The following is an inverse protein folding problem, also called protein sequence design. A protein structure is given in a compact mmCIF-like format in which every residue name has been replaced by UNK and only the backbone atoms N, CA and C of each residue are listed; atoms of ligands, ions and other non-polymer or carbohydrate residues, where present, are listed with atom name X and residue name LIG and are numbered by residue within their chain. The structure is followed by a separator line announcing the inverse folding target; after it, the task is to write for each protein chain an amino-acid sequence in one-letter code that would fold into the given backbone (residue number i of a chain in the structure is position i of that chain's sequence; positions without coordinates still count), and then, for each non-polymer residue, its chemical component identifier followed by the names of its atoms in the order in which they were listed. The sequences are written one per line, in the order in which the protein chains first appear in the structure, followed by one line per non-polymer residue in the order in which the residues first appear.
data_IF_608709864782
#
_entry.id   IF_608709864782
#
_cell.length_a   1.000
_cell.length_b   1.000
_cell.length_c   1.000
_cell.angle_alpha   90.00
_cell.angle_beta   90.00
_cell.angle_gamma   90.00
#
_symmetry.space_group_name_H-M   'P 1'
#
loop_
_entity.id
_entity.type
_entity.pdbx_description
1 polymer ?
#
# COMPACT_ATOMS: atom_id res chain seq x y z
N UNK A 1 -13.46 21.83 -23.31
CA UNK A 1 -12.88 22.09 -21.97
C UNK A 1 -12.63 20.59 -21.37
N UNK A 2 -11.27 20.60 -21.59
CA UNK A 2 -10.99 18.99 -20.56
C UNK A 2 -10.21 19.43 -19.60
N UNK A 3 -10.88 19.27 -18.55
CA UNK A 3 -10.16 20.03 -17.34
C UNK A 3 -9.17 18.38 -16.82
N UNK A 4 -8.08 18.47 -16.98
CA UNK A 4 -6.82 17.67 -16.73
C UNK A 4 -7.04 17.55 -15.12
N UNK A 5 -7.54 16.39 -14.46
CA UNK A 5 -7.33 16.23 -13.23
C UNK A 5 -5.77 16.15 -12.88
N UNK A 6 -5.32 17.49 -12.24
CA UNK A 6 -3.78 17.29 -11.57
C UNK A 6 -3.90 16.73 -10.21
N UNK A 7 -3.45 15.43 -10.41
CA UNK A 7 -2.90 14.66 -8.86
C UNK A 7 -2.38 15.08 -8.23
N UNK A 8 -2.56 15.67 -7.08
CA UNK A 8 -2.00 15.86 -5.96
C UNK A 8 -0.95 14.92 -5.37
N UNK A 9 0.40 15.58 -5.72
CA UNK A 9 1.70 14.84 -5.22
C UNK A 9 1.52 14.79 -3.66
N UNK A 10 1.09 13.90 -2.97
CA UNK A 10 1.23 14.42 -1.54
C UNK A 10 2.28 13.23 -0.51
N UNK A 11 3.31 13.25 -1.53
CA UNK A 11 4.98 12.37 -1.13
C UNK A 11 5.59 13.44 -1.55
N UNK A 12 6.96 12.95 -0.99
CA UNK A 12 8.04 13.25 -1.14
C UNK A 12 9.35 12.13 -0.73
N UNK A 13 9.60 11.31 -2.15
CA UNK A 13 10.25 10.39 -2.63
C UNK A 13 11.81 10.49 -2.98
N UNK A 14 12.44 9.65 -3.24
CA UNK A 14 14.27 9.59 -4.39
C UNK A 14 13.45 9.53 -5.87
N UNK A 15 12.83 8.27 -5.85
CA UNK A 15 12.62 7.63 -7.42
C UNK A 15 11.27 7.19 -7.68
N UNK A 16 10.16 7.15 -7.84
CA UNK A 16 8.95 6.69 -8.30
C UNK A 16 9.20 5.82 -9.14
N UNK A 17 10.05 5.58 -10.05
CA UNK A 17 9.98 4.62 -11.39
C UNK A 17 10.33 3.20 -10.14
N UNK A 18 10.96 2.97 -8.78
CA UNK A 18 11.29 1.66 -8.13
C UNK A 18 9.96 1.33 -7.58
N UNK A 19 8.88 1.99 -7.78
CA UNK A 19 7.71 1.27 -7.51
C UNK A 19 7.33 -0.15 -7.40
N UNK A 20 7.00 -0.28 -9.28
CA UNK A 20 6.96 -1.81 -9.20
C UNK A 20 8.46 -2.95 -9.00
N UNK A 21 9.53 -2.88 -8.35
CA UNK A 21 10.55 -3.45 -7.69
C UNK A 21 9.73 -3.84 -6.34
N UNK A 22 9.88 -2.77 -5.72
CA UNK A 22 9.49 -2.28 -4.24
C UNK A 22 8.08 -3.20 -4.26
N UNK A 23 7.07 -3.42 -4.55
CA UNK A 23 5.99 -4.00 -4.82
C UNK A 23 6.46 -5.49 -4.62
N UNK A 24 7.32 -5.85 -5.63
CA UNK A 24 8.13 -7.63 -5.51
C UNK A 24 8.25 -7.66 -4.25
N UNK A 25 9.21 -6.83 -3.72
CA UNK A 25 10.21 -6.88 -2.43
C UNK A 25 9.14 -7.02 -1.08
N UNK A 26 8.09 -6.10 -1.38
CA UNK A 26 6.86 -6.57 -0.33
C UNK A 26 5.73 -7.78 -0.35
N UNK A 27 6.18 -8.25 -1.42
CA UNK A 27 4.99 -9.47 -1.62
C UNK A 27 6.08 -10.44 -0.79
N UNK A 28 7.39 -10.31 -1.67
CA UNK A 28 8.36 -11.18 -0.99
C UNK A 28 8.59 -11.41 0.78
N UNK A 29 8.50 -10.40 1.32
CA UNK A 29 8.79 -9.88 2.74
C UNK A 29 7.25 -10.45 3.31
N UNK A 30 6.09 -10.24 3.01
CA UNK A 30 4.79 -10.90 3.29
C UNK A 30 4.62 -12.36 3.38
N UNK A 31 5.43 -12.91 3.10
CA UNK A 31 5.73 -14.63 2.76
C UNK A 31 6.63 -15.02 4.38
N UNK A 32 7.30 -14.36 4.87
CA UNK A 32 8.62 -13.85 5.74
C UNK A 32 7.42 -13.12 7.42
N UNK A 33 6.22 -12.99 7.12
CA UNK A 33 5.73 -12.52 8.16
C UNK A 33 4.22 -12.92 8.31
N UNK A 34 4.15 -14.30 8.77
CA UNK A 34 3.21 -14.74 9.03
C UNK A 34 1.85 -14.39 9.81
N UNK A 35 2.55 -13.22 11.32
CA UNK A 35 1.47 -12.93 12.02
C UNK A 35 1.25 -11.57 11.75
N UNK A 36 1.66 -10.75 10.59
CA UNK A 36 0.75 -9.52 10.35
C UNK A 36 0.13 -9.89 9.03
N UNK A 37 0.54 -11.08 8.46
CA UNK A 37 -0.77 -11.40 7.46
C UNK A 37 -1.97 -12.54 7.99
N UNK A 38 -1.62 -12.67 9.27
CA UNK A 38 -2.93 -13.24 10.00
C UNK A 38 -3.56 -12.20 10.56
N UNK A 39 -3.18 -11.10 11.39
CA UNK A 39 -4.22 -9.63 12.27
C UNK A 39 -4.95 -9.33 10.70
N UNK A 40 -3.85 -9.13 9.68
CA UNK A 40 -4.74 -8.60 8.38
C UNK A 40 -6.73 -9.38 7.83
N UNK A 41 -6.00 -10.66 7.77
CA UNK A 41 -6.70 -12.16 7.89
C UNK A 41 -8.07 -12.12 8.75
N UNK A 42 -7.95 -12.03 9.54
CA UNK A 42 -8.44 -12.04 11.42
C UNK A 42 -9.58 -10.77 10.66
N UNK A 43 -8.93 -9.79 10.70
CA UNK A 43 -9.77 -8.34 10.97
C UNK A 43 -10.03 -7.76 9.18
N UNK A 44 -10.00 -8.25 8.47
CA UNK A 44 -10.44 -8.19 7.03
C UNK A 44 -12.07 -7.56 6.88
N UNK A 45 -12.46 -8.26 7.47
CA UNK A 45 -13.98 -8.61 7.41
C UNK A 45 -14.73 -6.96 8.20
N UNK A 46 -14.14 -7.13 9.44
CA UNK A 46 -14.63 -5.93 10.24
C UNK A 46 -14.51 -4.72 10.41
N UNK A 47 -13.16 -4.20 10.18
CA UNK A 47 -12.49 -3.07 9.06
C UNK A 47 -12.84 -2.24 10.44
N UNK A 48 -11.81 -2.80 11.44
CA UNK A 48 -11.97 -2.34 13.01
C UNK A 48 -11.13 -0.36 12.79
N UNK A 49 -10.01 -0.20 11.64
CA UNK A 49 -9.47 1.18 11.27
C UNK A 49 -10.25 1.80 10.23
N UNK A 50 -11.69 1.75 10.28
CA UNK A 50 -12.66 2.25 9.02
C UNK A 50 -12.60 3.81 9.99
N UNK A 51 -12.08 4.78 9.19
CA UNK A 51 -11.84 6.16 9.72
C UNK A 51 -10.97 6.73 10.52
N UNK A 52 -9.89 5.35 11.26
CA UNK A 52 -8.76 6.28 11.38
C UNK A 52 -8.21 6.70 10.75
#
# INVERSE_FOLDING_TARGET
MSAVLKSKQDFHIADLALADWGRREIAIAETEMPGLMAIREEFAATQPLRGA
#
